data_IF_916599723440
#
_entry.id   IF_916599723440
#
_cell.length_a   1.000
_cell.length_b   1.000
_cell.length_c   1.000
_cell.angle_alpha   90.00
_cell.angle_beta   90.00
_cell.angle_gamma   90.00
#
_symmetry.space_group_name_H-M   'P 1'
#
loop_
_entity.id
_entity.type
_entity.pdbx_description
1 polymer ?
#
# COMPACT_ATOMS: atom_id res chain seq x y z
N UNK A 1 14.67 -11.45 -3.81
CA UNK A 1 14.16 -11.40 -3.69
C UNK A 1 13.96 -12.04 -5.04
N UNK A 2 12.69 -13.12 -5.07
CA UNK A 2 12.05 -14.24 -6.48
C UNK A 2 10.61 -13.68 -6.54
N UNK A 3 10.14 -13.74 -7.91
CA UNK A 3 8.66 -13.86 -8.01
C UNK A 3 8.14 -15.09 -9.28
N UNK A 4 7.22 -15.62 -8.70
CA UNK A 4 6.94 -17.19 -9.74
C UNK A 4 4.96 -16.70 -10.03
N UNK A 5 4.82 -16.08 -11.27
CA UNK A 5 3.71 -15.92 -11.83
C UNK A 5 2.91 -17.43 -11.85
N UNK A 6 1.79 -17.89 -11.68
CA UNK A 6 1.36 -18.78 -11.38
C UNK A 6 -0.30 -19.45 -12.32
N UNK A 7 -1.14 -18.17 -12.14
CA UNK A 7 -2.15 -18.45 -12.91
C UNK A 7 -2.52 -16.73 -13.22
N UNK A 8 -2.97 -16.87 -14.86
CA UNK A 8 -3.55 -15.66 -15.34
C UNK A 8 -4.86 -15.90 -15.62
N UNK A 9 -5.99 -14.81 -15.44
CA UNK A 9 -7.21 -14.92 -15.24
C UNK A 9 -8.14 -15.33 -16.82
N UNK A 10 -8.53 -15.97 -17.32
CA UNK A 10 -9.02 -15.65 -18.98
C UNK A 10 -9.70 -14.46 -19.14
N UNK A 11 -9.91 -13.85 -19.84
CA UNK A 11 -10.67 -12.67 -20.28
C UNK A 11 -10.43 -11.62 -19.57
N UNK A 12 -9.34 -11.31 -18.35
CA UNK A 12 -9.05 -10.41 -17.68
C UNK A 12 -7.29 -10.32 -18.05
N UNK A 13 -6.90 -9.09 -17.47
CA UNK A 13 -5.15 -9.18 -16.94
C UNK A 13 -5.20 -9.77 -15.58
N UNK A 14 -5.65 -10.05 -14.71
CA UNK A 14 -6.04 -10.55 -13.45
C UNK A 14 -4.95 -11.86 -13.21
N UNK A 15 -3.83 -11.91 -12.34
CA UNK A 15 -2.81 -13.22 -12.40
C UNK A 15 -2.76 -13.02 -10.54
N UNK A 16 -2.09 -14.47 -10.41
CA UNK A 16 -1.84 -15.20 -9.34
C UNK A 16 -0.46 -15.45 -9.21
N UNK A 17 0.09 -14.85 -8.19
CA UNK A 17 1.92 -15.16 -8.24
C UNK A 17 1.89 -15.50 -6.84
N UNK A 18 3.35 -15.51 -6.67
CA UNK A 18 4.20 -15.79 -5.45
C UNK A 18 5.55 -15.20 -5.19
N UNK A 19 5.90 -13.88 -4.41
CA UNK A 19 7.06 -13.30 -4.10
C UNK A 19 7.92 -14.21 -3.18
N UNK A 20 8.69 -14.63 -3.38
CA UNK A 20 9.46 -15.00 -1.99
C UNK A 20 10.79 -14.09 -1.16
N UNK A 21 10.65 -13.60 -0.30
CA UNK A 21 11.18 -12.96 0.43
C UNK A 21 12.05 -14.08 1.41
N UNK A 22 13.61 -13.40 2.10
CA UNK A 22 13.96 -13.74 3.44
C UNK A 22 13.23 -14.17 4.74
N UNK A 23 12.18 -13.28 4.73
CA UNK A 23 11.16 -13.22 5.60
C UNK A 23 10.30 -13.97 5.38
N UNK A 24 9.81 -14.69 4.22
CA UNK A 24 8.74 -16.24 3.71
C UNK A 24 7.66 -15.37 2.35
N UNK A 25 6.85 -15.86 1.93
CA UNK A 25 6.50 -15.82 0.63
C UNK A 25 5.45 -15.30 0.95
N UNK A 26 4.99 -13.95 -0.30
CA UNK A 26 3.43 -13.58 -0.16
C UNK A 26 2.47 -14.15 -1.83
N UNK A 27 1.69 -14.12 -1.12
CA UNK A 27 0.89 -14.74 -2.45
C UNK A 27 -0.09 -13.54 -3.12
N UNK A 28 -0.08 -13.01 -4.48
CA UNK A 28 -0.97 -11.98 -5.08
C UNK A 28 -1.57 -12.83 -5.53
N UNK A 29 -2.92 -12.16 -5.86
CA UNK A 29 -2.61 -10.10 -5.51
C UNK A 29 -3.34 -10.48 -3.80
N UNK A 30 -2.28 -9.06 -3.28
CA UNK A 30 -2.32 -8.92 -1.62
C UNK A 30 -2.52 -7.50 -1.38
N UNK A 31 -3.12 -7.30 -0.07
CA UNK A 31 -3.33 -6.09 0.28
C UNK A 31 -2.23 -6.02 1.73
N UNK A 32 -1.31 -5.21 1.83
CA UNK A 32 -0.51 -4.59 2.59
C UNK A 32 -1.11 -3.57 3.79
N UNK A 33 -1.47 -3.97 5.26
CA UNK A 33 -1.78 -3.44 5.94
C UNK A 33 -1.01 -2.12 6.36
N UNK A 34 -1.22 -1.13 6.10
CA UNK A 34 -0.12 0.31 7.03
C UNK A 34 0.29 0.60 7.92
N UNK A 35 1.67 -0.18 8.61
CA UNK A 35 2.20 0.35 9.55
C UNK A 35 3.31 1.47 9.83
N UNK A 36 2.20 2.79 9.62
CA UNK A 36 3.48 4.32 9.41
C UNK A 36 4.66 4.60 10.16
N UNK A 37 4.31 4.03 11.64
CA UNK A 37 5.68 4.45 12.44
C UNK A 37 5.96 3.01 12.86
N UNK A 38 6.19 2.09 12.63
CA UNK A 38 6.24 0.90 12.92
C UNK A 38 5.09 0.21 13.67
N UNK A 39 3.81 0.48 13.58
CA UNK A 39 2.59 -0.22 13.98
C UNK A 39 1.53 0.16 13.43
N UNK A 40 0.64 -0.59 12.40
CA UNK A 40 -0.59 -1.11 12.37
C UNK A 40 -1.68 -0.27 13.47
N UNK A 41 -2.44 0.69 12.96
CA UNK A 41 -2.90 1.67 13.90
C UNK A 41 -4.29 1.01 14.37
N UNK A 42 -4.47 0.95 16.00
CA UNK A 42 -5.35 0.45 16.67
C UNK A 42 -5.02 -1.14 16.75
N UNK A 43 -4.29 -1.86 16.36
CA UNK A 43 -4.01 -3.37 16.15
C UNK A 43 -2.56 -3.78 16.71
N UNK A 44 -2.63 -4.21 17.44
CA UNK A 44 -1.65 -5.58 18.00
C UNK A 44 -0.74 -6.07 16.78
N UNK A 45 0.60 -6.58 16.43
CA UNK A 45 1.40 -7.10 15.60
C UNK A 45 0.64 -8.85 15.62
N UNK A 46 0.47 -9.22 16.36
CA UNK A 46 -0.13 -10.78 16.60
C UNK A 46 -1.37 -10.45 16.13
N UNK A 47 -2.17 -9.52 16.37
CA UNK A 47 -3.35 -9.50 15.42
C UNK A 47 -3.39 -9.11 13.99
N UNK A 48 -2.72 -8.39 13.67
CA UNK A 48 -2.14 -8.47 11.93
C UNK A 48 -1.70 -10.04 11.66
N UNK A 49 -0.98 -10.61 12.21
CA UNK A 49 -0.27 -11.65 11.97
C UNK A 49 -1.39 -13.07 12.16
N UNK A 50 -2.02 -13.09 13.22
CA UNK A 50 -2.51 -14.07 13.70
C UNK A 50 -4.30 -14.42 12.79
N UNK A 51 -4.88 -13.09 13.30
CA UNK A 51 -6.21 -12.96 12.89
C UNK A 51 -6.80 -12.12 11.49
N UNK A 52 -5.52 -10.99 11.59
CA UNK A 52 -5.63 -10.60 10.06
C UNK A 52 -5.07 -11.44 9.07
N UNK A 53 -4.58 -12.30 9.41
CA UNK A 53 -3.32 -12.62 8.47
C UNK A 53 -2.59 -12.43 7.66
N UNK A 54 -2.16 -11.13 7.89
CA UNK A 54 -0.88 -10.24 6.71
C UNK A 54 -0.20 -11.34 6.44
N UNK A 55 0.25 -11.10 5.05
CA UNK A 55 2.01 -12.10 4.90
C UNK A 55 2.87 -10.77 5.14
N UNK A 56 2.55 -10.11 4.92
CA UNK A 56 3.57 -8.39 4.50
C UNK A 56 2.80 -7.27 4.81
N UNK A 57 3.19 -6.27 5.26
CA UNK A 57 2.88 -4.74 6.47
C UNK A 57 3.93 -3.79 5.38
N UNK A 58 3.48 -2.36 5.40
CA UNK A 58 4.04 -1.41 4.90
C UNK A 58 4.37 -0.48 5.72
N UNK A 59 6.08 0.00 5.83
CA UNK A 59 6.32 1.02 6.53
C UNK A 59 6.33 2.69 6.36
N UNK A 60 6.41 3.43 6.50
CA UNK A 60 6.37 4.78 6.18
C UNK A 60 8.20 5.05 6.32
N UNK A 61 9.02 4.65 5.34
CA UNK A 61 10.27 5.49 5.81
C UNK A 61 10.63 7.15 6.06
N UNK A 62 9.74 8.05 5.46
CA UNK A 62 9.56 9.05 6.04
C UNK A 62 9.29 9.63 7.89
N UNK A 63 8.40 9.05 8.27
CA UNK A 63 8.14 8.65 9.52
C UNK A 63 9.18 8.29 10.20
N UNK A 64 9.67 6.61 9.77
CA UNK A 64 10.55 6.23 10.61
C UNK A 64 11.80 6.83 10.72
N UNK A 65 11.78 7.64 9.57
CA UNK A 65 13.49 8.47 9.75
C UNK A 65 13.48 9.53 10.41
N UNK A 66 12.16 10.18 11.40
CA UNK A 66 11.64 11.24 12.12
C UNK A 66 11.65 10.64 13.60
N UNK A 67 11.28 9.46 13.31
CA UNK A 67 10.56 8.61 14.73
C UNK A 67 10.26 7.66 14.22
N UNK A 68 11.14 6.22 15.22
CA UNK A 68 11.95 7.27 15.97
C UNK A 68 13.49 7.71 15.72
N UNK A 69 14.17 7.50 14.55
CA UNK A 69 15.18 7.71 14.24
C UNK A 69 15.97 6.99 13.77
N UNK A 70 17.16 7.29 12.71
CA UNK A 70 17.57 5.70 12.34
C UNK A 70 18.89 5.11 13.28
N UNK A 71 18.74 6.23 14.18
CA UNK A 71 19.81 5.22 15.37
C UNK A 71 19.74 4.33 16.30
N UNK A 72 18.15 5.12 16.59
CA UNK A 72 17.06 3.73 17.64
C UNK A 72 17.31 2.28 16.83
N UNK A 73 16.60 2.72 15.12
CA UNK A 73 16.33 1.40 14.43
C UNK A 73 17.61 1.12 14.43
N UNK A 74 18.99 1.12 13.92
CA UNK A 74 19.84 0.54 13.50
C UNK A 74 20.24 0.04 14.54
N UNK A 75 19.94 0.33 15.89
CA UNK A 75 20.57 -0.08 17.20
C UNK A 75 19.73 -1.53 17.79
N UNK A 76 18.50 -1.13 17.00
CA UNK A 76 17.32 -2.07 17.31
C UNK A 76 17.80 -3.92 16.44
N UNK A 77 18.64 -3.00 15.65
CA UNK A 77 18.80 -4.40 14.55
C UNK A 77 17.68 -4.61 13.20
N UNK A 78 17.09 -3.14 12.86
CA UNK A 78 16.16 -2.87 11.93
C UNK A 78 14.87 -2.98 12.42
N UNK A 79 13.93 -2.61 11.39
CA UNK A 79 12.60 -2.67 11.66
C UNK A 79 11.89 -3.69 12.00
N UNK A 80 12.31 -5.17 11.61
CA UNK A 80 11.36 -6.45 12.03
C UNK A 80 11.70 -6.15 13.69
N UNK A 81 12.99 -6.00 14.70
CA UNK A 81 13.23 -6.41 15.70
C UNK A 81 12.60 -5.68 16.29
N UNK A 82 12.67 -4.33 15.83
CA UNK A 82 12.18 -3.01 16.36
C UNK A 82 10.48 -3.27 16.88
N UNK A 83 9.85 -3.80 15.78
CA UNK A 83 8.74 -3.78 16.27
C UNK A 83 7.88 -5.35 16.13
N UNK A 84 8.64 -5.90 16.31
CA UNK A 84 7.91 -7.68 16.56
C UNK A 84 7.80 -8.12 15.46
N UNK A 85 7.92 -7.79 13.74
CA UNK A 85 7.37 -8.43 12.90
C UNK A 85 8.22 -9.28 12.37
N UNK A 86 8.40 -10.69 12.07
CA UNK A 86 8.72 -11.53 11.28
C UNK A 86 8.45 -11.82 10.11
N UNK A 87 7.28 -11.36 9.32
CA UNK A 87 6.60 -11.66 7.97
C UNK A 87 7.27 -10.30 7.15
N UNK A 88 7.49 -10.45 5.85
CA UNK A 88 8.21 -9.28 4.83
C UNK A 88 7.75 -7.80 5.40
N UNK A 89 8.09 -7.00 4.97
CA UNK A 89 7.84 -5.56 5.36
C UNK A 89 8.46 -5.07 3.69
N UNK A 90 7.77 -3.67 3.68
CA UNK A 90 7.82 -3.32 2.08
C UNK A 90 8.01 -1.33 2.68
N UNK A 91 8.95 -0.82 2.70
CA UNK A 91 8.94 0.90 3.18
C UNK A 91 8.63 1.65 1.66
N UNK A 92 7.83 2.31 2.08
CA UNK A 92 7.87 3.61 0.37
C UNK A 92 8.93 4.69 0.60
N UNK A 93 8.98 5.27 -0.43
CA UNK A 93 10.10 5.97 -0.23
C UNK A 93 10.02 7.11 0.14
N UNK A 94 9.35 7.32 1.37
CA UNK A 94 9.12 8.96 1.68
C UNK A 94 8.51 10.44 0.80
N UNK A 95 8.39 10.26 -0.63
CA UNK A 95 8.27 11.18 -1.22
C UNK A 95 7.23 12.04 -0.90
N UNK A 96 5.73 10.87 -0.92
CA UNK A 96 4.41 11.37 -0.70
C UNK A 96 4.19 11.89 0.39
N UNK A 97 4.97 11.62 1.43
CA UNK A 97 5.18 12.35 3.01
C UNK A 97 5.74 13.67 2.86
N UNK A 98 6.50 14.00 2.13
CA UNK A 98 7.58 15.05 1.98
C UNK A 98 6.63 16.27 0.96
N UNK A 99 5.82 15.62 0.04
CA UNK A 99 4.58 16.29 -0.45
C UNK A 99 3.62 16.72 0.45
N UNK A 100 2.90 16.01 0.90
CA UNK A 100 2.01 16.35 1.57
C UNK A 100 1.54 16.92 3.37
N UNK A 101 2.83 16.74 3.70
CA UNK A 101 3.13 17.14 5.00
C UNK A 101 3.90 17.93 5.27
N UNK A 102 4.43 19.03 4.57
CA UNK A 102 5.49 19.59 4.87
C UNK A 102 5.38 20.85 4.16
N UNK A 103 4.83 21.98 5.08
CA UNK A 103 4.59 23.22 4.43
C UNK A 103 5.61 24.10 3.65
N UNK A 104 6.79 23.62 3.83
CA UNK A 104 7.83 24.54 3.23
C UNK A 104 8.77 23.23 2.41
N UNK A 105 8.80 22.72 1.48
CA UNK A 105 9.67 21.69 0.88
C UNK A 105 9.85 22.41 -0.61
N UNK A 106 11.03 22.10 -1.18
CA UNK A 106 11.88 22.38 -2.26
C UNK A 106 12.62 21.66 -3.12
N UNK A 107 11.79 20.71 -4.17
CA UNK A 107 12.45 20.04 -5.16
C UNK A 107 13.47 20.76 -5.71
N UNK A 108 14.66 20.09 -5.60
CA UNK A 108 16.11 20.20 -6.61
C UNK A 108 16.50 18.96 -7.29
N UNK A 109 17.43 19.56 -8.35
CA UNK A 109 18.06 18.02 -8.47
C UNK A 109 19.45 17.30 -7.43
N UNK A 110 19.41 18.09 -6.56
CA UNK A 110 19.87 17.01 -5.32
C UNK A 110 18.60 16.14 -4.58
N UNK A 111 17.93 16.62 -4.58
CA UNK A 111 16.79 16.08 -3.71
C UNK A 111 15.77 16.76 -3.29
N UNK A 112 15.09 16.42 -2.41
CA UNK A 112 14.05 16.77 -1.60
C UNK A 112 14.13 18.06 -0.29
N UNK A 113 14.09 19.20 -0.03
CA UNK A 113 14.28 19.81 1.17
C UNK A 113 13.02 19.90 1.37
N UNK A 114 13.19 19.49 3.07
CA UNK A 114 11.64 20.14 3.65
C UNK A 114 11.86 20.36 5.38
N UNK A 115 10.97 20.23 5.85
CA UNK A 115 10.76 20.64 7.27
C UNK A 115 9.69 19.57 8.09
N UNK A 116 10.77 19.15 9.28
CA UNK A 116 9.97 17.93 9.74
C UNK A 116 8.91 18.82 10.30
N UNK A 117 7.36 18.32 10.59
CA UNK A 117 6.26 18.36 11.15
C UNK A 117 6.27 18.05 12.44
N UNK A 118 7.40 17.38 13.15
CA UNK A 118 7.29 17.39 14.20
C UNK A 118 7.51 18.27 15.15
N UNK A 119 9.45 18.71 14.37
CA UNK A 119 9.50 19.81 15.57
C UNK A 119 10.02 20.67 14.42
N UNK A 120 10.02 20.94 13.05
CA UNK A 120 10.31 22.05 12.16
C UNK A 120 11.77 22.34 11.84
N UNK A 121 12.27 20.97 11.89
CA UNK A 121 13.98 21.12 11.86
C UNK A 121 13.89 20.75 10.05
N UNK A 122 15.48 21.00 9.51
CA UNK A 122 15.40 21.17 8.00
C UNK A 122 16.34 19.96 7.85
N UNK A 123 15.21 19.05 6.63
CA UNK A 123 16.07 17.90 6.18
C UNK A 123 16.23 17.79 4.94
N UNK A 124 16.62 16.89 4.26
CA UNK A 124 17.28 16.68 2.76
C UNK A 124 17.28 15.17 2.28
N UNK A 125 16.14 14.85 1.72
CA UNK A 125 16.32 13.44 1.37
C UNK A 125 16.98 13.42 -0.68
N UNK A 126 18.25 12.81 -0.34
CA UNK A 126 18.35 12.52 -1.61
C UNK A 126 18.43 11.25 -1.93
N UNK A 127 18.25 10.87 -3.57
CA UNK A 127 17.95 9.45 -3.82
C UNK A 127 19.39 8.57 -3.17
N UNK A 128 20.32 9.00 -2.67
CA UNK A 128 21.56 7.96 -2.19
C UNK A 128 21.01 7.78 -0.83
N UNK A 129 20.77 8.83 0.04
CA UNK A 129 20.42 9.09 1.78
C UNK A 129 19.32 8.23 1.88
N UNK A 130 18.07 8.41 0.80
CA UNK A 130 16.90 7.69 1.05
C UNK A 130 17.11 6.26 0.89
N UNK A 131 18.14 5.34 -0.18
CA UNK A 131 18.27 4.12 -0.48
C UNK A 131 19.11 3.75 1.04
N UNK A 132 20.27 4.63 1.75
CA UNK A 132 20.57 4.30 3.14
C UNK A 132 20.04 4.32 4.09
N UNK A 133 19.02 5.41 4.77
CA UNK A 133 17.66 5.01 4.85
C UNK A 133 16.75 4.04 5.08
N UNK A 134 16.41 3.40 4.17
CA UNK A 134 16.06 2.36 4.13
C UNK A 134 16.61 1.02 3.88
N UNK A 135 17.72 0.95 4.00
CA UNK A 135 19.00 -0.17 4.66
C UNK A 135 18.64 -0.34 6.01
N UNK A 136 19.02 0.65 6.72
CA UNK A 136 18.62 1.58 8.05
C UNK A 136 17.71 0.30 8.63
N UNK A 137 16.35 1.27 8.12
CA UNK A 137 15.30 0.71 8.44
C UNK A 137 14.96 -0.91 7.96
N UNK A 138 15.47 -1.73 6.98
CA UNK A 138 15.69 -3.09 6.99
C UNK A 138 14.42 -3.42 6.36
N UNK A 139 13.75 -3.12 5.70
CA UNK A 139 12.32 -3.46 4.68
C UNK A 139 13.02 -4.59 3.95
N UNK A 140 11.99 -5.53 3.48
CA UNK A 140 12.01 -6.83 2.52
C UNK A 140 12.25 -5.63 1.02
N UNK A 141 11.38 -4.99 1.05
CA UNK A 141 11.18 -4.29 -0.48
C UNK A 141 11.30 -2.86 0.02
N UNK A 142 12.17 -1.98 -1.10
CA UNK A 142 12.50 -0.40 -0.38
C UNK A 142 12.06 0.10 -2.12
N UNK A 143 11.73 1.07 -1.89
CA UNK A 143 10.99 2.05 -3.08
C UNK A 143 12.01 2.87 -3.45
N UNK A 144 12.11 3.79 -4.56
CA UNK A 144 12.80 4.35 -5.11
C UNK A 144 12.18 5.98 -4.66
N UNK A 145 13.05 6.80 -4.35
CA UNK A 145 12.44 8.32 -4.02
C UNK A 145 11.94 8.99 -5.27
N UNK A 146 10.91 9.74 -5.46
CA UNK A 146 10.13 9.84 -6.45
C UNK A 146 9.37 11.30 -6.25
N UNK A 147 8.60 11.63 -7.15
CA UNK A 147 8.15 13.25 -7.50
C UNK A 147 6.46 12.43 -7.14
N UNK A 148 5.71 12.99 -6.66
CA UNK A 148 4.44 12.76 -6.40
C UNK A 148 3.57 13.96 -6.83
N UNK A 149 3.31 14.29 -7.94
CA UNK A 149 2.79 15.20 -8.81
C UNK A 149 1.35 15.33 -8.38
N UNK A 150 0.46 16.10 -8.09
CA UNK A 150 -1.29 16.41 -8.05
C UNK A 150 -1.62 15.67 -9.41
N UNK A 151 -3.02 15.19 -9.16
CA UNK A 151 -3.66 14.57 -10.09
C UNK A 151 -4.28 15.45 -11.51
N UNK A 152 -4.12 16.64 -11.03
CA UNK A 152 -4.68 17.91 -11.81
C UNK A 152 -3.67 18.76 -12.11
N UNK A 153 -2.43 18.33 -12.24
CA UNK A 153 -0.88 18.90 -12.39
C UNK A 153 -1.21 19.08 -13.89
N UNK A 154 -0.60 20.18 -15.02
CA UNK A 154 -0.14 20.89 -16.24
C UNK A 154 0.47 19.68 -17.13
N UNK A 155 0.74 19.18 -17.84
CA UNK A 155 0.96 18.76 -18.72
C UNK A 155 3.18 19.15 -18.68
N UNK A 156 3.24 20.37 -18.69
CA UNK A 156 4.54 20.62 -18.36
C UNK A 156 5.04 20.42 -17.56
N UNK A 157 4.29 20.72 -16.36
CA UNK A 157 4.69 20.01 -14.62
C UNK A 157 4.98 18.71 -14.65
N UNK A 158 4.15 18.38 -15.10
CA UNK A 158 4.24 16.49 -15.00
C UNK A 158 4.93 16.31 -15.86
N UNK A 159 5.44 16.59 -16.63
CA UNK A 159 6.70 16.59 -17.87
C UNK A 159 7.92 16.50 -16.81
N UNK A 160 8.43 17.78 -16.40
CA UNK A 160 9.25 18.06 -15.74
C UNK A 160 9.99 16.91 -14.67
N UNK A 161 8.60 16.53 -14.04
CA UNK A 161 8.45 15.90 -12.74
C UNK A 161 8.90 14.70 -13.15
N UNK A 162 8.41 13.91 -14.09
CA UNK A 162 8.79 12.99 -14.35
C UNK A 162 10.34 12.97 -14.97
N UNK A 163 11.03 13.48 -15.56
CA UNK A 163 12.14 14.11 -15.88
C UNK A 163 13.11 13.99 -14.99
N UNK A 164 12.98 14.58 -14.00
CA UNK A 164 13.42 14.75 -12.57
C UNK A 164 13.57 13.32 -11.68
N UNK A 165 12.58 12.94 -11.51
CA UNK A 165 12.03 11.59 -10.96
C UNK A 165 13.15 10.27 -11.57
N UNK A 166 12.74 10.13 -12.79
CA UNK A 166 13.94 9.34 -13.35
C UNK A 166 15.45 9.49 -13.42
N UNK A 167 15.82 10.65 -13.24
CA UNK A 167 17.25 11.02 -12.67
C UNK A 167 17.94 11.06 -11.27
N UNK A 168 17.00 11.24 -10.28
CA UNK A 168 16.85 10.10 -8.96
C UNK A 168 16.84 9.19 -9.27
N UNK A 169 15.92 8.51 -9.68
CA UNK A 169 15.66 6.70 -9.88
C UNK A 169 17.17 6.36 -10.47
N UNK A 170 17.49 6.63 -11.37
CA UNK A 170 19.07 6.37 -11.57
C UNK A 170 20.08 6.25 -10.42
N UNK A 171 20.50 7.60 -10.10
CA UNK A 171 20.93 7.75 -8.88
C UNK A 171 20.89 6.74 -7.84
N UNK A 172 19.39 6.58 -7.06
CA UNK A 172 19.43 5.66 -6.13
C UNK A 172 19.46 4.53 -6.42
N UNK A 173 19.37 3.77 -7.98
CA UNK A 173 19.45 2.83 -8.46
C UNK A 173 20.67 2.13 -8.64
N UNK A 174 21.82 3.10 -8.78
CA UNK A 174 23.08 2.93 -8.64
C UNK A 174 23.95 3.00 -7.08
N UNK A 175 23.04 3.67 -5.82
CA UNK A 175 23.63 3.41 -4.77
C UNK A 175 23.02 2.28 -4.23
N UNK A 176 22.00 2.09 -4.33
CA UNK A 176 21.06 0.30 -4.01
C UNK A 176 22.07 -0.54 -4.86
N UNK A 177 23.12 -0.75 -5.29
CA UNK A 177 23.87 -1.65 -6.36
C UNK A 177 24.85 -1.77 -5.71
N UNK A 178 25.84 -0.16 -4.87
CA UNK A 178 27.02 -0.31 -4.62
C UNK A 178 26.90 -0.40 -3.38
N UNK A 179 25.37 -0.55 -2.28
CA UNK A 179 25.38 -0.92 -0.96
C UNK A 179 24.24 -2.39 -0.55
N UNK A 180 25.07 -2.89 0.30
CA UNK A 180 24.33 -4.59 1.03
C UNK A 180 23.60 -4.69 1.58
N UNK A 181 22.19 -4.77 2.31
CA UNK A 181 21.28 -5.10 3.39
C UNK A 181 22.38 -5.13 4.75
N UNK A 182 21.89 -4.55 5.77
CA UNK A 182 22.84 -4.07 6.79
C UNK A 182 22.60 -5.68 8.11
N UNK A 183 21.66 -6.39 7.89
CA UNK A 183 20.83 -7.25 8.52
C UNK A 183 21.12 -8.98 8.45
N UNK A 184 22.25 -8.81 7.20
CA UNK A 184 21.99 -10.82 6.65
C UNK A 184 21.19 -11.25 5.92
N UNK A 185 20.34 -10.41 4.71
CA UNK A 185 19.28 -10.49 4.40
C UNK A 185 19.27 -9.71 3.26
N UNK A 186 18.46 -10.17 2.22
CA UNK A 186 18.26 -9.32 1.15
C UNK A 186 17.30 -8.19 0.59
N UNK A 187 17.30 -6.93 0.36
CA UNK A 187 16.24 -6.25 -0.09
C UNK A 187 16.18 -5.66 -1.23
N UNK A 188 15.15 -5.93 -2.07
CA UNK A 188 14.27 -5.29 -3.01
C UNK A 188 14.58 -4.21 -3.17
N UNK A 189 14.83 -3.66 -4.72
CA UNK A 189 14.17 -2.28 -4.69
C UNK A 189 13.52 -2.08 -5.90
N UNK A 190 12.29 -1.18 -5.50
CA UNK A 190 11.19 -1.10 -6.97
C UNK A 190 11.17 0.19 -7.17
N UNK A 191 11.58 0.75 -8.58
CA UNK A 191 11.52 1.57 -9.32
C UNK A 191 9.76 1.85 -8.89
N UNK A 192 9.59 3.39 -9.54
CA UNK A 192 8.13 3.95 -9.50
C UNK A 192 8.07 4.41 -10.39
N UNK A 193 6.64 4.41 -11.08
CA UNK A 193 6.22 4.82 -12.57
C UNK A 193 5.11 6.28 -12.15
N UNK A 194 5.98 7.13 -12.20
CA UNK A 194 5.23 8.33 -12.45
C UNK A 194 4.54 8.82 -14.02
N UNK A 195 4.32 10.16 -14.16
CA UNK A 195 3.50 10.75 -15.11
C UNK A 195 2.23 11.41 -15.23
N UNK A 196 1.46 11.28 -14.00
CA UNK A 196 0.31 12.21 -13.45
C UNK A 196 -0.96 11.17 -14.35
N UNK A 197 -1.69 12.03 -15.28
CA UNK A 197 -3.01 11.17 -15.80
C UNK A 197 -2.64 11.61 -17.24
N UNK A 198 -1.33 11.72 -18.13
CA UNK A 198 -0.96 11.47 -19.84
C UNK A 198 -0.30 10.16 -19.60
N UNK A 199 -0.89 9.68 -20.91
CA UNK A 199 -0.60 8.37 -21.22
C UNK A 199 0.20 8.28 -22.07
N UNK A 200 0.98 8.85 -22.74
CA UNK A 200 2.52 9.47 -22.83
C UNK A 200 3.62 8.85 -22.21
N UNK A 201 3.21 10.02 -20.84
CA UNK A 201 4.41 9.91 -19.69
C UNK A 201 4.06 8.58 -19.37
N UNK A 202 3.25 8.32 -18.92
CA UNK A 202 3.25 6.69 -18.09
C UNK A 202 3.97 5.76 -19.27
N UNK A 203 3.19 5.93 -20.75
CA UNK A 203 4.27 4.59 -21.31
C UNK A 203 5.64 4.93 -21.47
N UNK A 204 6.30 6.40 -21.11
CA UNK A 204 7.35 6.42 -21.37
C UNK A 204 8.42 6.16 -19.68
N UNK A 205 7.63 6.62 -18.84
CA UNK A 205 8.17 5.91 -18.12
C UNK A 205 7.83 4.73 -17.11
N UNK A 206 7.20 3.85 -17.94
CA UNK A 206 6.95 2.40 -17.65
C UNK A 206 8.25 1.71 -18.15
N UNK A 207 8.07 2.46 -19.89
CA UNK A 207 9.06 1.84 -20.50
C UNK A 207 10.57 1.53 -19.85
N UNK A 208 11.01 2.98 -19.37
CA UNK A 208 12.58 3.72 -18.69
C UNK A 208 12.78 2.56 -17.48
N UNK A 209 11.62 2.44 -16.63
CA UNK A 209 11.33 1.82 -15.96
C UNK A 209 11.21 0.02 -16.16
N UNK A 210 10.98 -0.78 -17.20
CA UNK A 210 10.95 -1.74 -17.20
C UNK A 210 12.65 -2.46 -17.60
N UNK A 211 13.09 -1.62 -18.19
CA UNK A 211 14.20 -1.56 -18.70
C UNK A 211 15.37 -1.74 -17.91
N UNK A 212 15.17 -0.88 -16.07
CA UNK A 212 16.50 -1.63 -15.38
C UNK A 212 16.26 -2.66 -14.70
N UNK A 213 15.32 -3.79 -15.24
CA UNK A 213 15.34 -5.22 -15.31
C UNK A 213 14.96 -5.21 -13.23
N UNK A 214 14.51 -4.54 -12.75
CA UNK A 214 14.45 -4.05 -11.04
C UNK A 214 13.66 -5.68 -10.41
N UNK A 215 13.93 -6.04 -9.39
CA UNK A 215 12.93 -7.22 -8.83
C UNK A 215 11.59 -7.17 -8.95
N UNK A 216 10.80 -5.89 -9.25
CA UNK A 216 9.52 -5.28 -9.06
C UNK A 216 9.06 -4.31 -9.56
N UNK A 217 7.87 -3.73 -10.11
CA UNK A 217 7.85 -2.50 -10.71
C UNK A 217 6.62 -1.48 -9.46
N UNK A 218 6.63 -0.52 -9.26
CA UNK A 218 5.52 0.36 -8.74
C UNK A 218 4.83 1.08 -9.89
N UNK A 219 3.58 1.68 -9.22
CA UNK A 219 2.40 2.66 -9.95
C UNK A 219 2.15 3.65 -9.07
N UNK A 220 2.91 5.26 -9.21
CA UNK A 220 2.76 5.91 -8.16
C UNK A 220 1.52 7.02 -8.52
N UNK A 221 1.68 8.12 -8.29
CA UNK A 221 0.90 9.37 -8.50
C UNK A 221 -0.58 9.20 -9.06
N UNK A 222 -1.32 7.92 -8.71
CA UNK A 222 -2.82 7.75 -8.46
C UNK A 222 -3.28 7.87 -7.50
N UNK A 223 -4.79 7.99 -7.53
CA UNK A 223 -5.50 8.32 -6.34
C UNK A 223 -5.25 9.61 -5.28
N UNK A 224 -4.61 10.54 -6.36
CA UNK A 224 -4.39 11.85 -5.76
C UNK A 224 -5.43 13.25 -6.11
N UNK A 225 -6.58 13.04 -6.45
CA UNK A 225 -7.12 13.76 -7.17
C UNK A 225 -8.05 13.69 -8.72
N UNK A 226 -7.71 12.52 -9.31
CA UNK A 226 -8.00 12.45 -10.63
C UNK A 226 -9.25 12.09 -10.47
N UNK A 227 -10.10 11.86 -11.43
CA UNK A 227 -11.28 10.83 -11.55
C UNK A 227 -10.64 9.13 -11.94
N UNK A 228 -11.70 8.59 -11.01
CA UNK A 228 -11.53 7.15 -11.17
C UNK A 228 -11.34 6.60 -12.33
N UNK A 229 -11.81 7.00 -13.57
CA UNK A 229 -11.45 6.25 -14.72
C UNK A 229 -10.71 6.76 -15.28
N UNK A 230 -9.90 7.74 -14.75
CA UNK A 230 -8.30 8.04 -15.02
C UNK A 230 -7.59 7.20 -14.97
N UNK A 231 -7.49 7.24 -13.39
CA UNK A 231 -6.46 6.35 -12.48
C UNK A 231 -6.70 4.79 -13.21
N UNK A 232 -7.63 4.23 -13.34
CA UNK A 232 -8.15 2.86 -14.47
C UNK A 232 -7.49 2.82 -15.88
N UNK A 233 -7.70 4.11 -16.07
CA UNK A 233 -6.78 3.55 -17.84
C UNK A 233 -5.03 4.20 -17.39
N UNK A 234 -4.67 4.43 -16.83
CA UNK A 234 -3.14 4.86 -16.28
C UNK A 234 -2.80 2.95 -16.26
N UNK A 235 -3.72 2.70 -15.04
CA UNK A 235 -3.20 1.76 -14.85
C UNK A 235 -3.59 0.47 -16.07
N UNK A 236 -3.77 0.61 -16.96
CA UNK A 236 -3.92 -0.14 -18.28
C UNK A 236 -2.96 0.27 -19.07
N UNK A 237 -2.58 1.31 -19.35
CA UNK A 237 -1.59 2.11 -19.95
C UNK A 237 0.28 1.14 -19.65
N UNK A 238 0.37 1.44 -18.26
CA UNK A 238 1.53 1.02 -17.57
C UNK A 238 1.56 -0.44 -17.51
N UNK A 239 0.49 -1.34 -17.31
CA UNK A 239 0.24 -2.55 -17.00
C UNK A 239 0.78 -3.65 -18.00
N UNK A 240 0.24 -2.57 -19.40
CA UNK A 240 0.53 -2.83 -21.05
C UNK A 240 2.17 -3.14 -21.51
N UNK A 241 2.81 -2.77 -20.46
CA UNK A 241 4.45 -2.31 -20.88
C UNK A 241 5.46 -3.05 -19.86
N UNK A 242 4.64 -3.07 -18.37
CA UNK A 242 5.37 -4.05 -17.67
C UNK A 242 5.52 -5.63 -17.46
N UNK A 243 6.98 -5.77 -16.99
CA UNK A 243 6.96 -7.30 -17.81
C UNK A 243 5.70 -8.04 -16.86
N UNK A 244 5.50 -9.10 -17.42
CA UNK A 244 4.91 -10.36 -16.59
C UNK A 244 5.54 -11.28 -15.24
N UNK A 245 6.67 -11.07 -15.57
CA UNK A 245 7.94 -11.71 -14.68
C UNK A 245 8.13 -11.01 -13.39
N UNK A 246 7.73 -10.08 -13.21
CA UNK A 246 7.79 -9.03 -12.10
C UNK A 246 6.22 -8.80 -11.11
N UNK A 247 6.52 -8.51 -10.48
CA UNK A 247 5.58 -8.08 -9.37
C UNK A 247 4.76 -6.12 -9.71
N UNK A 248 3.45 -6.41 -9.44
CA UNK A 248 3.15 -5.08 -9.56
C UNK A 248 2.35 -4.38 -8.80
N UNK A 249 2.90 -3.42 -8.39
CA UNK A 249 2.57 -2.73 -7.14
C UNK A 249 1.67 -1.31 -7.18
N UNK A 250 0.19 -1.23 -7.03
CA UNK A 250 -0.41 -0.02 -7.35
C UNK A 250 -0.31 0.95 -6.27
N UNK A 251 0.33 1.80 -5.81
CA UNK A 251 1.17 2.55 -4.63
C UNK A 251 -0.78 3.13 -3.90
N UNK A 252 -0.51 3.38 -2.50
CA UNK A 252 -1.89 4.30 -1.73
C UNK A 252 -3.42 4.12 -2.22
N UNK A 253 -3.78 2.66 -2.61
CA UNK A 253 -4.87 2.48 -3.20
C UNK A 253 -5.31 1.35 -2.97
N UNK A 254 -6.91 1.33 -2.33
CA UNK A 254 -7.98 2.15 -2.30
C UNK A 254 -8.80 1.44 -1.91
N UNK A 255 -10.07 2.06 -2.00
CA UNK A 255 -11.69 1.42 -1.98
C UNK A 255 -11.76 -0.30 -2.28
N UNK A 256 -12.64 -1.21 -1.70
CA UNK A 256 -12.53 -2.59 -1.58
C UNK A 256 -12.70 -2.44 -3.55
N UNK A 257 -13.63 -1.78 -4.12
CA UNK A 257 -13.75 -1.72 -5.78
C UNK A 257 -12.47 -1.09 -5.99
N UNK A 258 -11.71 -0.54 -6.01
CA UNK A 258 -10.45 0.05 -6.30
C UNK A 258 -9.20 -1.09 -6.83
N UNK A 259 -9.74 -1.82 -5.52
CA UNK A 259 -8.65 -3.16 -5.41
C UNK A 259 -9.24 -4.29 -6.37
N UNK A 260 -10.44 -4.44 -6.51
CA UNK A 260 -10.55 -5.78 -7.15
C UNK A 260 -10.38 -5.13 -8.95
N UNK A 261 -10.91 -3.91 -9.30
CA UNK A 261 -10.44 -3.36 -10.99
C UNK A 261 -9.19 -3.07 -10.68
N UNK A 262 -8.51 -3.23 -10.24
CA UNK A 262 -7.11 -3.05 -9.93
C UNK A 262 -6.10 -4.47 -10.25
N UNK A 263 -7.32 -5.43 -9.61
CA UNK A 263 -6.96 -6.75 -10.03
C UNK A 263 -6.81 -7.38 -10.88
N UNK A 264 -7.99 -7.29 -11.60
CA UNK A 264 -8.57 -7.28 -12.89
C UNK A 264 -7.83 -6.59 -14.17
N UNK A 265 -6.82 -5.53 -14.06
CA UNK A 265 -5.88 -5.33 -14.78
C UNK A 265 -4.53 -5.97 -14.43
N UNK A 266 -4.40 -6.81 -13.88
CA UNK A 266 -3.18 -7.11 -13.70
C UNK A 266 -2.18 -6.64 -12.75
N UNK A 267 -2.55 -6.05 -11.42
CA UNK A 267 -2.00 -5.58 -10.46
C UNK A 267 -2.12 -6.55 -9.10
N UNK A 268 -0.94 -6.71 -8.68
CA UNK A 268 -0.51 -7.85 -7.85
C UNK A 268 -0.52 -7.34 -6.40
N UNK A 269 0.06 -6.08 -6.06
CA UNK A 269 0.23 -5.71 -4.68
C UNK A 269 -0.50 -4.30 -4.07
N UNK A 270 -0.99 -3.74 -3.41
CA UNK A 270 -1.89 -2.88 -3.05
C UNK A 270 -1.55 -2.39 -1.38
N UNK A 271 -1.59 -0.79 -0.67
CA UNK A 271 -1.73 -0.65 0.40
C UNK A 271 -2.78 0.74 0.11
N UNK A 272 -3.60 1.01 1.48
CA UNK A 272 -3.88 1.95 1.97
C UNK A 272 -4.20 2.45 3.29
N UNK A 273 -4.71 3.49 3.32
CA UNK A 273 -4.75 3.57 4.69
C UNK A 273 -6.03 3.63 5.31
N UNK A 274 -7.25 3.85 4.40
CA UNK A 274 -8.51 3.57 4.27
C UNK A 274 -8.92 2.47 5.58
N UNK A 275 -8.53 1.17 5.31
CA UNK A 275 -9.08 0.34 6.45
C UNK A 275 -9.23 0.23 7.83
N UNK A 276 -7.94 1.12 8.17
CA UNK A 276 -7.87 1.84 9.73
C UNK A 276 -8.51 3.39 9.47
N UNK A 277 -8.16 4.04 9.17
CA UNK A 277 -8.69 5.79 8.71
C UNK A 277 -9.94 5.39 8.97
N UNK A 278 -10.91 4.69 8.13
CA UNK A 278 -11.85 4.72 7.92
C UNK A 278 -12.70 4.01 9.14
N UNK A 279 -12.63 2.93 9.49
CA UNK A 279 -12.91 1.96 10.95
C UNK A 279 -12.79 3.14 11.90
N UNK A 280 -11.65 3.84 11.97
CA UNK A 280 -11.77 4.52 13.74
C UNK A 280 -12.92 5.57 13.12
N UNK A 281 -13.17 5.62 12.24
CA UNK A 281 -14.39 6.91 11.98
C UNK A 281 -16.02 6.15 12.00
N UNK A 282 -16.08 5.32 12.21
CA UNK A 282 -17.07 4.27 12.23
C UNK A 282 -17.09 3.72 11.07
N UNK A 283 -16.68 3.75 9.86
CA UNK A 283 -17.30 3.53 8.83
C UNK A 283 -16.63 1.82 8.72
N UNK A 284 -17.73 0.77 8.44
CA UNK A 284 -17.39 -0.59 8.45
C UNK A 284 -17.44 -1.36 6.72
N UNK A 285 -16.58 -2.01 6.10
CA UNK A 285 -16.14 -2.68 5.06
C UNK A 285 -16.87 -4.17 5.15
N UNK A 286 -17.90 -4.38 4.79
CA UNK A 286 -18.60 -6.28 4.59
C UNK A 286 -18.99 -6.19 3.60
N UNK A 287 -18.35 -7.81 3.70
CA UNK A 287 -18.80 -9.16 2.46
C UNK A 287 -20.45 -8.25 1.88
N UNK A 288 -21.52 -7.77 2.20
CA UNK A 288 -22.40 -7.48 1.59
C UNK A 288 -22.58 -6.27 1.48
N UNK A 289 -21.74 -5.20 1.54
CA UNK A 289 -21.98 -3.55 1.58
C UNK A 289 -21.22 -2.63 2.75
N UNK A 290 -21.31 -1.35 2.46
CA UNK A 290 -20.59 -0.28 3.69
C UNK A 290 -21.43 0.04 4.98
N UNK A 291 -21.39 -0.05 5.81
CA UNK A 291 -21.74 0.72 7.22
C UNK A 291 -21.29 1.86 8.13
N UNK A 292 -22.01 2.34 8.08
CA UNK A 292 -21.54 3.51 9.04
C UNK A 292 -21.98 3.25 10.26
N UNK A 293 -21.33 2.61 11.53
CA UNK A 293 -21.74 2.35 12.91
C UNK A 293 -22.04 3.95 13.59
N UNK A 294 -22.10 4.77 12.90
CA UNK A 294 -23.23 5.78 13.73
C UNK A 294 -24.22 5.95 13.35
N UNK A 295 -24.62 5.24 12.59
CA UNK A 295 -26.39 5.51 12.28
C UNK A 295 -27.41 4.94 13.35
N UNK A 296 -28.10 5.51 13.78
CA UNK A 296 -29.47 5.35 14.45
C UNK A 296 -30.00 3.94 14.31
N UNK A 297 -29.74 3.65 13.28
CA UNK A 297 -30.66 2.11 12.91
C UNK A 297 -29.88 0.66 13.06
N UNK A 298 -28.92 0.88 14.28
CA UNK A 298 -28.35 -0.43 14.55
C UNK A 298 -27.87 -0.49 15.97
N UNK A 299 -28.97 0.75 16.60
CA UNK A 299 -29.12 0.72 17.70
C UNK A 299 -29.74 0.30 18.49
N UNK A 300 -30.37 -1.38 18.10
CA UNK A 300 -31.12 -1.97 18.75
C UNK A 300 -30.76 -3.70 17.50
N UNK A 301 -29.83 -3.26 17.11
CA UNK A 301 -29.46 -4.48 15.68
C UNK A 301 -28.25 -5.36 16.64
N UNK A 302 -29.13 -6.51 17.18
CA UNK A 302 -28.13 -7.53 18.19
C UNK A 302 -27.63 -8.56 17.26
N UNK A 303 -27.89 -8.76 15.60
CA UNK A 303 -27.07 -9.42 15.02
C UNK A 303 -25.39 -9.08 15.09
N UNK A 304 -24.70 -10.35 14.59
CA UNK A 304 -22.96 -10.50 14.42
C UNK A 304 -22.33 -9.02 13.64
N UNK A 305 -21.50 -8.19 13.78
CA UNK A 305 -21.10 -6.94 12.71
C UNK A 305 -21.18 -7.78 11.43
N UNK A 306 -20.18 -8.75 11.38
CA UNK A 306 -20.36 -9.43 9.93
C UNK A 306 -20.97 -10.71 10.12
N UNK A 307 -22.13 -11.08 9.41
CA UNK A 307 -22.31 -12.56 9.62
C UNK A 307 -21.21 -13.42 8.57
N UNK A 308 -20.82 -12.98 7.42
CA UNK A 308 -19.83 -13.70 6.86
C UNK A 308 -18.26 -13.37 6.92
N UNK A 309 -17.94 -13.11 8.31
CA UNK A 309 -16.78 -12.24 8.86
C UNK A 309 -15.51 -13.38 8.45
N UNK A 310 -14.88 -12.38 8.74
CA UNK A 310 -13.24 -12.64 7.84
C UNK A 310 -11.99 -12.48 9.56
N UNK A 311 -12.78 -12.21 10.53
CA UNK A 311 -11.86 -11.91 11.97
C UNK A 311 -12.94 -12.77 13.04
N UNK A 312 -12.36 -12.66 13.87
CA UNK A 312 -12.85 -13.14 15.26
C UNK A 312 -13.64 -11.63 15.66
N UNK A 313 -13.37 -10.76 15.40
CA UNK A 313 -14.41 -9.51 16.04
C UNK A 313 -16.17 -9.14 15.50
N UNK A 314 -15.96 -10.39 13.98
CA UNK A 314 -16.91 -10.01 13.58
C UNK A 314 -18.30 -11.07 14.04
N UNK A 315 -18.09 -12.34 14.67
CA UNK A 315 -19.00 -12.90 15.69
C UNK A 315 -18.99 -12.95 17.07
N UNK A 316 -17.72 -12.11 17.79
CA UNK A 316 -17.58 -11.49 18.73
C UNK A 316 -18.70 -10.70 19.67
N UNK A 317 -18.99 -9.29 18.30
CA UNK A 317 -19.59 -7.94 18.35
C UNK A 317 -20.75 -8.01 18.02
N UNK A 318 -21.69 -7.46 18.48
CA UNK A 318 -23.13 -6.87 17.45
C UNK A 318 -23.04 -5.66 17.07
N UNK A 319 -23.81 -5.64 16.45
CA UNK A 319 -23.52 -4.10 15.69
C UNK A 319 -24.38 -3.06 16.72
N UNK A 320 -25.11 -3.25 17.73
CA UNK A 320 -25.54 -2.52 18.61
C UNK A 320 -24.86 -2.47 19.23
N UNK A 321 -24.11 -3.01 19.98
CA UNK A 321 -22.69 -3.01 21.00
C UNK A 321 -21.40 -1.86 20.35
N UNK A 322 -21.51 -2.51 18.76
CA UNK A 322 -20.13 -1.71 18.12
C UNK A 322 -20.38 -0.25 18.41
N UNK A 323 -21.73 -0.08 17.77
CA UNK A 323 -22.27 1.18 18.11
C UNK A 323 -22.44 2.20 18.85
N UNK A 324 -22.58 1.36 20.18
CA UNK A 324 -22.74 2.21 21.46
C UNK A 324 -21.08 2.54 21.69
N UNK A 325 -20.33 1.64 21.72
CA UNK A 325 -18.98 1.93 21.98
C UNK A 325 -18.70 3.31 20.89
N UNK A 326 -19.03 3.50 19.53
CA UNK A 326 -18.69 4.70 18.87
C UNK A 326 -19.07 5.91 19.43
N UNK A 327 -20.50 5.72 19.92
CA UNK A 327 -21.45 6.70 20.22
C UNK A 327 -20.28 7.25 21.95
N UNK A 328 -20.17 6.66 22.32
CA UNK A 328 -19.78 6.54 23.75
C UNK A 328 -18.14 7.08 23.67
N UNK A 329 -18.07 6.96 22.75
CA UNK A 329 -16.18 7.40 21.97
C UNK A 329 -15.02 6.49 23.07
N UNK A 330 -15.38 5.08 22.85
CA UNK A 330 -14.71 4.18 22.93
C UNK A 330 -13.55 3.74 22.33
N UNK A 331 -12.72 3.56 23.26
CA UNK A 331 -11.38 2.47 22.02
C UNK A 331 -11.39 1.49 21.36
N UNK A 332 -12.12 0.77 22.19
CA UNK A 332 -12.84 -0.15 21.81
C UNK A 332 -13.20 -0.65 20.40
N UNK A 333 -13.98 0.56 20.00
CA UNK A 333 -14.76 0.64 19.12
C UNK A 333 -13.65 0.78 17.65
N UNK A 334 -12.69 1.74 17.76
CA UNK A 334 -11.61 1.82 16.91
C UNK A 334 -10.86 0.33 16.70
N UNK A 335 -10.78 -0.03 17.65
CA UNK A 335 -9.76 -1.68 17.36
C UNK A 335 -10.61 -2.09 17.03
N UNK A 336 -11.90 -2.59 17.65
CA UNK A 336 -13.08 -3.66 16.50
C UNK A 336 -12.86 -3.32 14.89
N UNK A 337 -12.80 -2.18 14.79
CA UNK A 337 -13.20 -1.70 13.24
C UNK A 337 -12.43 -1.77 12.73
N UNK A 338 -11.23 -1.31 12.75
CA UNK A 338 -9.71 -1.73 12.11
C UNK A 338 -9.40 -3.18 11.92
N UNK A 339 -9.29 -3.84 13.19
CA UNK A 339 -9.36 -5.64 12.82
C UNK A 339 -9.97 -6.14 11.94
N UNK A 340 -11.90 -5.56 11.78
CA UNK A 340 -12.54 -6.05 11.01
C UNK A 340 -11.99 -5.45 9.53
N UNK A 341 -11.90 -4.03 9.22
CA UNK A 341 -11.40 -3.67 7.72
C UNK A 341 -10.33 -4.07 7.33
N UNK A 342 -9.65 -4.59 8.16
CA UNK A 342 -7.99 -4.72 7.73
C UNK A 342 -8.25 -6.30 7.24
N UNK A 343 -8.93 -7.33 8.40
CA UNK A 343 -9.11 -8.54 7.90
C UNK A 343 -9.98 -8.79 6.61
N UNK A 344 -10.57 -8.02 6.33
CA UNK A 344 -12.15 -8.06 5.37
C UNK A 344 -10.68 -7.68 3.91
N UNK A 345 -10.28 -6.51 4.34
CA UNK A 345 -9.32 -5.68 2.69
C UNK A 345 -8.06 -7.12 2.54
N UNK A 346 -7.69 -7.91 3.78
CA UNK A 346 -6.89 -9.26 3.41
C UNK A 346 -7.58 -10.15 2.44
N UNK A 347 -9.03 -10.32 3.23
CA UNK A 347 -9.39 -11.52 3.00
C UNK A 347 -9.84 -11.30 1.15
N UNK A 348 -10.52 -10.05 0.85
CA UNK A 348 -10.81 -9.57 -0.68
C UNK A 348 -9.70 -9.88 -1.13
N UNK A 349 -8.54 -9.72 -1.03
CA UNK A 349 -7.22 -10.19 -2.40
C UNK A 349 -6.97 -11.96 -2.01
N UNK A 350 -7.32 -12.22 -0.94
CA UNK A 350 -7.39 -13.88 -1.14
C UNK A 350 -8.66 -14.68 -1.79
N UNK A 351 -9.76 -14.00 -1.36
CA UNK A 351 -10.56 -14.74 -2.18
C UNK A 351 -10.66 -14.11 -3.78
N UNK A 352 -10.14 -13.04 -4.42
CA UNK A 352 -9.87 -12.70 -5.89
C UNK A 352 -8.44 -13.94 -6.33
N UNK A 353 -7.92 -14.01 -4.96
CA UNK A 353 -6.56 -15.16 -5.67
C UNK A 353 -7.13 -16.18 -6.26
N UNK A 354 -7.98 -16.98 -5.05
CA UNK A 354 -8.82 -18.03 -5.04
C UNK A 354 -9.68 -18.27 -6.59
N UNK A 355 -10.43 -17.30 -6.73
CA UNK A 355 -11.38 -17.24 -8.02
C UNK A 355 -10.18 -17.17 -9.46
N UNK A 356 -9.06 -16.07 -9.40
CA UNK A 356 -8.21 -16.57 -10.51
C UNK A 356 -8.04 -17.34 -10.80
N UNK A 357 -7.19 -18.50 -9.25
CA UNK A 357 -7.15 -20.18 -9.74
C UNK A 357 -8.04 -21.11 -10.22
N UNK A 358 -9.47 -20.57 -9.84
CA UNK A 358 -10.16 -21.59 -10.01
C UNK A 358 -11.17 -21.09 -11.34
N UNK A 359 -10.23 -20.00 -12.42
CA UNK A 359 -10.93 -19.68 -13.65
C UNK A 359 -12.46 -18.99 -13.24
N UNK A 360 -12.58 -18.50 -12.23
CA UNK A 360 -13.88 -17.96 -11.83
C UNK A 360 -13.95 -16.16 -11.39
N UNK A 361 -12.99 -15.68 -11.76
CA UNK A 361 -12.69 -14.59 -10.90
C UNK A 361 -13.36 -13.27 -11.82
N UNK A 362 -13.66 -13.56 -13.05
CA UNK A 362 -14.85 -12.29 -14.12
C UNK A 362 -16.27 -12.46 -13.65
N UNK A 363 -16.68 -13.59 -12.86
CA UNK A 363 -18.32 -13.61 -12.53
C UNK A 363 -18.26 -13.11 -11.28
N UNK A 364 -16.96 -14.18 -10.48
CA UNK A 364 -17.05 -13.31 -9.05
C UNK A 364 -17.01 -11.69 -8.54
N UNK A 365 -15.61 -11.43 -9.23
CA UNK A 365 -15.64 -10.08 -9.23
C UNK A 365 -16.86 -8.76 -9.55
N UNK A 366 -17.94 -9.36 -10.57
CA UNK A 366 -19.18 -8.73 -10.85
C UNK A 366 -20.02 -8.61 -9.42
N UNK A 367 -20.29 -9.76 -8.95
CA UNK A 367 -20.96 -9.84 -8.00
C UNK A 367 -20.45 -8.88 -6.93
N UNK A 368 -19.02 -9.08 -6.55
CA UNK A 368 -18.60 -8.53 -5.28
C UNK A 368 -18.62 -7.30 -5.57
N UNK A 369 -18.45 -6.46 -6.91
CA UNK A 369 -18.30 -5.24 -6.68
C UNK A 369 -19.64 -4.56 -6.33
N UNK A 370 -20.93 -4.79 -6.82
CA UNK A 370 -22.27 -5.11 -6.59
C UNK A 370 -22.17 -4.56 -5.02
N UNK A 371 -22.02 -5.50 -4.60
CA UNK A 371 -22.19 -5.92 -2.83
C UNK A 371 -21.00 -5.01 -2.21
N UNK A 372 -19.43 -4.55 -2.31
CA UNK A 372 -18.53 -3.45 -1.81
C UNK A 372 -18.85 -1.85 -2.14
N UNK A 373 -20.00 -1.93 -2.85
CA UNK A 373 -20.43 -0.10 -3.04
C UNK A 373 -21.61 0.08 -2.75
N UNK A 374 -22.32 -0.52 -2.27
CA UNK A 374 -24.01 -0.89 -1.97
C UNK A 374 -23.59 -0.32 -0.12
N UNK A 375 -24.47 0.53 0.20
CA UNK A 375 -24.52 1.37 1.42
C UNK A 375 -26.00 0.57 2.45
N UNK A 376 -25.34 -0.26 3.03
CA UNK A 376 -26.11 -0.38 4.30
C UNK A 376 -26.75 0.22 5.14
#
# INVERSE_FOLDING_TARGET
>A
MDFKLQYTAEGTNARAGVITTDHGEIMTPIFMPVGTVGAVKAVHMREVRDDIKAQIILGNTYHLYLRPGLEILQRAGGLHKFNGWERPILTDSGGFQVFSLSDIRKLTEEGAHFRSHIDGSKHLFTPENNVDTQRIIGADIMMALDECTPGDADYNYAKKSLALTQRWLMRGWKRYQETEGLYGYKQAYFPIVQGCVYPDLRREAAKFVADLGADGNAIGGLAVGEPTEKMYEMIEVVNDIHPTDKPRYLMGVGTPANILEGIDRGVDMFDCVMPTRNGRNGMIFTSRGIMNMRNKKWADDFTPLDEEGTSYVDMAYTKAYVRHLFIADEILAMQIASIHNLAFYVWLSQEARKHIIDGTFASWKREMLERVTTRL
#
